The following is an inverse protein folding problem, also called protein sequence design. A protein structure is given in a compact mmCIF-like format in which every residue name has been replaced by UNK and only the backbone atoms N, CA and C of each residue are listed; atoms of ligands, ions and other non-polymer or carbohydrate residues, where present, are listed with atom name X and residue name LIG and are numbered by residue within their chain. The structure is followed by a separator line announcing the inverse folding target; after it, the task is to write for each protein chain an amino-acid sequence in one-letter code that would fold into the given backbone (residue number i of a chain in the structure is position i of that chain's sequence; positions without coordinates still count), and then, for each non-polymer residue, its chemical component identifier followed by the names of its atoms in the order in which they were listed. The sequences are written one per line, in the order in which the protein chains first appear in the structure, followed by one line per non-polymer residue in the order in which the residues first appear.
data_IF_803889995598
#
_entry.id   IF_803889995598
#
_cell.length_a   1.000
_cell.length_b   1.000
_cell.length_c   1.000
_cell.angle_alpha   90.00
_cell.angle_beta   90.00
_cell.angle_gamma   90.00
#
_symmetry.space_group_name_H-M   'P 1'
#
loop_
_entity.id
_entity.type
_entity.pdbx_description
1 polymer ?
#
# COMPACT_ATOMS: atom_id res chain seq x y z
N UNK A 1 16.50 -14.80 3.53
CA UNK A 1 17.25 -14.08 3.98
C UNK A 1 16.12 -13.77 5.09
N UNK A 2 16.34 -12.28 5.49
CA UNK A 2 15.69 -11.41 6.39
C UNK A 2 14.44 -10.97 5.44
N UNK A 3 15.09 -10.38 4.40
CA UNK A 3 13.97 -10.10 3.32
C UNK A 3 13.12 -11.24 3.19
N UNK A 4 13.63 -12.85 2.59
CA UNK A 4 12.82 -14.06 2.43
C UNK A 4 11.96 -13.95 2.72
N UNK A 5 12.29 -14.44 4.60
CA UNK A 5 11.44 -13.93 5.66
C UNK A 5 10.54 -13.08 5.67
N UNK A 6 10.17 -11.64 5.69
CA UNK A 6 9.33 -11.18 6.03
C UNK A 6 8.57 -10.98 4.78
N UNK A 7 8.88 -11.48 3.28
CA UNK A 7 7.87 -11.75 2.24
C UNK A 7 7.17 -13.06 2.67
N UNK A 8 7.85 -14.04 2.76
CA UNK A 8 7.24 -15.81 2.87
C UNK A 8 6.08 -15.13 4.36
N UNK A 9 6.01 -14.48 5.47
CA UNK A 9 5.41 -13.99 6.42
C UNK A 9 4.13 -12.93 5.99
N UNK A 10 4.45 -12.10 5.04
CA UNK A 10 3.55 -11.23 4.55
C UNK A 10 2.52 -11.77 3.73
N UNK A 11 3.12 -12.83 3.12
CA UNK A 11 2.35 -13.80 1.96
C UNK A 11 1.27 -14.59 2.85
N UNK A 12 1.73 -15.16 4.04
CA UNK A 12 0.79 -16.20 4.49
C UNK A 12 0.00 -14.99 5.68
N UNK A 13 0.29 -14.08 5.94
CA UNK A 13 -0.36 -13.33 6.85
C UNK A 13 -1.83 -12.53 6.25
N UNK A 14 -1.23 -12.02 4.78
CA UNK A 14 -2.27 -11.92 4.07
C UNK A 14 -3.24 -12.71 3.31
N UNK A 15 -2.89 -13.63 3.48
CA UNK A 15 -4.12 -14.65 2.29
C UNK A 15 -5.58 -14.20 2.44
N UNK A 16 -5.73 -14.21 4.12
CA UNK A 16 -7.06 -13.97 4.06
C UNK A 16 -7.85 -12.66 3.92
N UNK A 17 -7.03 -11.78 3.40
CA UNK A 17 -7.50 -10.49 2.80
C UNK A 17 -7.52 -10.24 1.41
N UNK A 18 -7.35 -11.34 0.88
CA UNK A 18 -8.03 -11.31 -0.44
C UNK A 18 -9.44 -11.68 -0.95
N UNK A 19 -10.44 -11.72 0.32
CA UNK A 19 -11.53 -11.21 0.33
C UNK A 19 -11.74 -9.82 1.31
N UNK A 20 -12.14 -8.80 0.23
CA UNK A 20 -12.29 -7.41 1.09
C UNK A 20 -13.59 -7.10 2.10
N UNK A 21 -14.38 -8.35 2.29
CA UNK A 21 -15.34 -8.37 3.26
C UNK A 21 -14.08 -8.41 4.79
N UNK A 22 -13.10 -9.51 4.61
CA UNK A 22 -12.34 -9.94 5.41
C UNK A 22 -11.65 -8.57 5.97
N UNK A 23 -10.74 -8.12 5.33
CA UNK A 23 -10.10 -6.84 5.77
C UNK A 23 -11.23 -5.48 5.84
N UNK A 24 -11.74 -5.09 5.39
CA UNK A 24 -13.64 -4.26 6.03
C UNK A 24 -13.35 -4.98 7.71
N UNK A 25 -13.61 -6.00 8.04
CA UNK A 25 -14.20 -6.56 9.38
C UNK A 25 -12.80 -6.58 10.44
N UNK A 26 -11.56 -6.28 9.62
CA UNK A 26 -10.49 -5.65 10.26
C UNK A 26 -10.23 -4.27 10.25
N UNK A 27 -11.10 -3.49 10.25
CA UNK A 27 -10.73 -2.07 9.89
C UNK A 27 -10.19 -1.34 9.14
N UNK A 28 -9.97 -2.09 7.95
CA UNK A 28 -9.39 -1.73 6.46
C UNK A 28 -10.17 -1.18 5.56
N UNK A 29 -10.34 0.71 5.06
CA UNK A 29 -11.33 1.01 4.33
C UNK A 29 -11.16 0.58 2.86
N UNK A 30 -11.91 -0.22 2.77
CA UNK A 30 -12.20 -0.87 1.40
C UNK A 30 -13.56 -0.24 0.91
N UNK A 31 -13.86 0.71 0.84
CA UNK A 31 -15.03 1.81 0.18
C UNK A 31 -15.02 1.71 -0.94
N UNK A 32 -15.28 1.98 -2.10
CA UNK A 32 -15.50 2.65 -3.19
C UNK A 32 -14.35 2.38 -4.04
N UNK A 33 -13.77 1.04 -3.93
CA UNK A 33 -12.43 0.80 -4.67
C UNK A 33 -12.23 0.85 -5.90
N UNK A 34 -11.48 1.32 -6.84
CA UNK A 34 -11.35 1.52 -8.16
C UNK A 34 -10.08 1.44 -8.96
N UNK A 35 -9.68 1.30 -9.89
CA UNK A 35 -8.20 1.60 -10.72
C UNK A 35 -7.37 0.02 -9.94
N UNK A 36 -6.01 0.15 -10.34
CA UNK A 36 -4.76 -0.68 -9.93
C UNK A 36 -4.01 -0.61 -8.59
N UNK A 37 -4.44 0.53 -8.16
CA UNK A 37 -3.61 1.01 -6.70
C UNK A 37 -3.92 1.51 -5.58
N UNK A 38 -5.64 0.84 -5.26
CA UNK A 38 -6.39 1.36 -4.06
C UNK A 38 -5.51 0.90 -3.11
N UNK A 39 -5.18 1.64 -2.35
CA UNK A 39 -4.60 1.64 -0.90
C UNK A 39 -5.50 1.89 0.01
N UNK A 40 -6.26 0.82 0.52
CA UNK A 40 -6.90 0.58 1.82
C UNK A 40 -6.36 0.87 3.33
N UNK A 41 -6.14 1.84 3.71
CA UNK A 41 -5.42 1.86 4.87
C UNK A 41 -6.55 2.35 6.48
N UNK A 42 -5.95 1.45 7.27
CA UNK A 42 -6.31 1.40 8.77
C UNK A 42 -5.75 2.17 9.84
N UNK A 43 -6.56 3.46 9.72
CA UNK A 43 -6.39 4.06 10.73
C UNK A 43 -5.90 3.26 11.94
N UNK A 44 -6.04 2.69 12.91
CA UNK A 44 -6.22 2.68 14.02
C UNK A 44 -4.87 2.20 14.02
N UNK A 45 -4.04 1.02 13.13
CA UNK A 45 -2.89 0.95 12.90
C UNK A 45 -1.66 1.75 12.95
N UNK A 46 -1.86 2.84 12.45
CA UNK A 46 -0.77 3.67 11.89
C UNK A 46 0.26 4.32 12.68
N UNK A 47 -0.29 4.50 13.99
CA UNK A 47 0.12 5.10 15.85
C UNK A 47 0.35 4.18 16.48
N UNK A 48 0.12 2.96 15.92
CA UNK A 48 0.43 1.45 16.98
C UNK A 48 1.47 0.88 17.71
N UNK A 49 2.81 1.45 17.22
CA UNK A 49 3.89 1.06 17.69
C UNK A 49 4.28 -0.06 17.04
N UNK A 50 4.21 -0.87 16.06
CA UNK A 50 4.23 -1.95 15.21
C UNK A 50 5.09 -0.99 14.57
N UNK A 51 6.22 -1.47 13.78
CA UNK A 51 7.05 -1.16 12.53
C UNK A 51 6.92 -2.81 11.98
N UNK A 52 6.61 -2.92 10.68
CA UNK A 52 6.70 -3.88 10.02
C UNK A 52 6.66 -4.92 10.72
N UNK A 53 5.13 -4.91 10.88
CA UNK A 53 4.58 -6.34 11.06
C UNK A 53 3.38 -6.84 10.27
N UNK A 54 4.16 -8.16 9.34
CA UNK A 54 2.86 -8.39 8.62
C UNK A 54 2.14 -8.97 8.66
N UNK A 55 1.52 -9.05 9.92
CA UNK A 55 -0.29 -9.51 10.38
C UNK A 55 -0.48 -8.28 10.94
N UNK A 56 -0.59 -6.92 10.63
CA UNK A 56 -1.38 -6.05 11.29
C UNK A 56 -0.40 -4.65 10.22
N UNK A 57 -0.41 -4.77 8.96
CA UNK A 57 0.08 -3.96 7.81
C UNK A 57 -0.86 -2.71 8.30
N UNK A 58 -0.31 -1.57 8.34
CA UNK A 58 -0.87 0.14 8.13
C UNK A 58 -1.98 0.45 7.47
N UNK A 59 -1.90 -0.26 5.79
CA UNK A 59 -2.48 -0.29 4.60
C UNK A 59 -2.20 -1.42 3.47
N UNK A 60 -3.46 -2.20 3.12
CA UNK A 60 -3.59 -2.93 2.19
C UNK A 60 -3.72 -2.16 0.73
N UNK A 61 -3.03 -2.64 -0.29
CA UNK A 61 -3.17 -2.36 -1.47
C UNK A 61 -3.87 -3.76 -2.82
N UNK A 62 -4.93 -3.28 -3.38
CA UNK A 62 -5.79 -3.74 -3.79
C UNK A 62 -5.98 -3.05 -5.64
N UNK A 63 -6.01 -3.91 -6.95
CA UNK A 63 -6.22 -3.89 -7.63
C UNK A 63 -7.88 -4.13 -8.34
N UNK A 64 -8.11 -3.27 -9.46
CA UNK A 64 -9.72 -3.91 -9.55
C UNK A 64 -9.29 -4.48 -11.27
N UNK A 65 -9.27 -5.85 -11.18
CA UNK A 65 -9.57 -6.97 -12.16
C UNK A 65 -11.10 -6.82 -12.91
N UNK A 66 -11.16 -6.16 -13.66
CA UNK A 66 -12.49 -5.61 -14.03
C UNK A 66 -13.22 -5.45 -12.77
N UNK A 67 -14.55 -5.85 -12.76
CA UNK A 67 -15.20 -5.83 -11.01
C UNK A 67 -15.39 -6.71 -9.55
N UNK A 68 -13.29 -7.40 -9.99
CA UNK A 68 -12.52 -8.26 -9.04
C UNK A 68 -11.91 -7.45 -8.56
N UNK A 69 -12.10 -7.93 -6.94
CA UNK A 69 -10.78 -7.11 -6.17
C UNK A 69 -9.58 -8.19 -6.37
N UNK A 70 -8.52 -7.50 -6.68
CA UNK A 70 -7.41 -8.14 -6.42
C UNK A 70 -5.82 -8.06 -5.41
N UNK A 71 -6.03 -8.85 -4.22
CA UNK A 71 -5.01 -8.34 -3.62
C UNK A 71 -3.33 -7.94 -4.38
N UNK A 72 -2.60 -6.88 -4.15
CA UNK A 72 -1.61 -7.05 -4.71
C UNK A 72 -0.35 -6.70 -3.53
N UNK A 73 -0.75 -6.30 -2.27
CA UNK A 73 -0.14 -6.60 -0.79
C UNK A 73 0.12 -5.81 -0.10
N UNK A 74 1.01 -5.67 1.13
CA UNK A 74 0.84 -4.13 1.83
C UNK A 74 1.80 -3.07 1.65
N UNK A 75 1.12 -1.92 2.18
CA UNK A 75 2.09 -0.84 2.52
C UNK A 75 2.43 -0.86 3.43
N UNK A 76 3.70 -0.42 4.68
CA UNK A 76 4.34 -0.54 5.93
C UNK A 76 4.44 0.78 5.87
N UNK A 77 4.19 1.58 7.07
CA UNK A 77 4.17 3.17 7.75
C UNK A 77 5.29 3.17 8.72
N UNK A 78 6.00 4.06 8.65
CA UNK A 78 6.70 4.78 9.97
C UNK A 78 5.55 5.66 10.69
N UNK A 79 5.57 5.45 12.27
CA UNK A 79 4.56 5.78 13.04
C UNK A 79 4.88 7.11 13.31
N UNK A 80 6.48 8.04 12.72
CA UNK A 80 6.60 9.73 12.87
C UNK A 80 7.43 10.42 11.18
N UNK A 81 6.77 10.96 11.18
CA UNK A 81 7.65 11.98 9.94
C UNK A 81 8.79 12.60 10.21
N UNK A 82 9.92 11.53 9.21
CA UNK A 82 11.48 12.02 10.02
C UNK A 82 11.97 10.54 10.59
N UNK A 83 10.95 9.72 11.02
CA UNK A 83 11.65 7.98 11.34
C UNK A 83 12.09 7.54 10.33
N UNK A 84 13.46 7.40 10.58
CA UNK A 84 13.98 6.40 9.50
C UNK A 84 13.36 4.72 9.46
N UNK A 85 12.88 3.81 8.83
CA UNK A 85 12.27 2.62 8.58
C UNK A 85 13.98 1.72 8.46
N UNK A 86 13.24 0.69 9.48
CA UNK A 86 14.22 -0.31 9.56
C UNK A 86 14.75 -1.05 8.00
N UNK A 87 16.15 -1.30 7.97
CA UNK A 87 16.71 -2.02 6.75
C UNK A 87 17.00 -3.82 6.86
N UNK A 88 15.82 -3.91 6.83
CA UNK A 88 15.36 -5.50 7.53
C UNK A 88 16.09 -6.90 6.29
N UNK A 89 16.06 -5.87 4.95
CA UNK A 89 16.23 -6.60 3.73
C UNK A 89 17.86 -6.03 3.16
N UNK A 90 18.74 -4.94 3.90
CA UNK A 90 19.53 -4.72 3.45
C UNK A 90 18.94 -3.36 2.15
N UNK A 91 19.63 -3.42 1.15
CA UNK A 91 18.96 -2.51 -0.46
C UNK A 91 18.08 -3.17 -1.05
N UNK A 92 17.56 -4.09 -0.83
CA UNK A 92 16.46 -4.59 -1.12
C UNK A 92 14.87 -3.98 -0.25
N UNK A 93 15.19 -3.49 1.08
CA UNK A 93 13.96 -3.37 1.63
C UNK A 93 14.16 -1.97 2.07
N UNK A 94 13.47 -0.88 0.57
CA UNK A 94 14.06 0.20 0.88
C UNK A 94 12.76 1.44 1.29
N UNK A 95 12.92 2.18 2.60
CA UNK A 95 11.56 2.75 2.51
C UNK A 95 12.14 4.18 2.05
N UNK A 96 10.84 4.70 1.55
CA UNK A 96 10.83 6.17 0.82
C UNK A 96 9.41 6.64 1.90
N UNK A 97 9.88 8.57 1.51
CA UNK A 97 8.81 8.75 1.61
C UNK A 97 8.22 10.30 0.39
N UNK A 98 7.18 10.46 0.41
CA UNK A 98 6.71 10.51 -0.71
C UNK A 98 6.76 12.73 -0.79
N UNK A 99 6.83 13.49 -1.14
CA UNK A 99 6.78 14.85 -1.42
C UNK A 99 5.80 15.40 -1.64
N UNK A 100 5.30 16.44 -1.41
CA UNK A 100 4.32 17.09 -2.24
C UNK A 100 2.71 16.27 -2.10
N UNK A 101 2.54 15.73 -1.06
CA UNK A 101 1.29 14.70 -1.05
C UNK A 101 -0.05 15.66 -0.71
N UNK A 102 -0.93 15.53 -1.75
CA UNK A 102 -2.50 16.46 -0.94
C UNK A 102 -2.89 15.11 -0.46
N UNK A 103 -3.82 15.10 1.04
CA UNK A 103 -4.52 14.55 1.51
C UNK A 103 -5.98 15.00 1.57
N UNK A 104 -6.65 14.39 0.67
CA UNK A 104 -8.47 14.75 1.21
C UNK A 104 -8.61 14.45 2.85
N UNK A 105 -9.82 15.07 3.16
CA UNK A 105 -10.09 14.50 4.92
C UNK A 105 -11.43 13.82 4.60
N UNK A 106 -11.89 13.64 3.49
CA UNK A 106 -13.15 13.24 2.67
C UNK A 106 -13.48 12.68 1.63
N UNK A 107 -13.40 11.51 1.29
CA UNK A 107 -12.91 10.32 2.01
C UNK A 107 -11.61 10.80 2.27
N UNK A 108 -11.21 10.32 3.58
CA UNK A 108 -9.77 10.33 4.15
C UNK A 108 -8.81 9.66 3.37
N UNK A 109 -7.68 10.20 2.94
CA UNK A 109 -6.45 9.45 1.56
C UNK A 109 -5.95 10.44 0.79
N UNK A 110 -5.14 9.68 -0.03
CA UNK A 110 -4.27 10.26 -0.73
C UNK A 110 -5.22 11.02 -2.14
N UNK A 111 -5.32 12.21 -2.34
CA UNK A 111 -6.26 13.21 -3.18
C UNK A 111 -5.31 13.61 -4.57
N UNK A 112 -4.33 12.98 -4.25
CA UNK A 112 -3.26 13.25 -5.16
C UNK A 112 -2.09 14.15 -5.19
N UNK A 113 -1.17 14.59 -6.25
CA UNK A 113 0.15 15.20 -5.51
C UNK A 113 0.04 16.87 -6.34
N UNK A 114 0.85 17.80 -5.44
CA UNK A 114 -0.02 18.89 -5.62
C UNK A 114 0.43 19.67 -6.99
N UNK A 115 -0.18 20.15 -7.90
CA UNK A 115 -0.43 20.92 -8.79
C UNK A 115 0.79 21.54 -9.09
N UNK A 116 1.23 22.42 -10.18
CA UNK A 116 2.65 23.02 -10.42
C UNK A 116 2.44 24.38 -9.72
N UNK A 117 1.76 24.65 -9.03
CA UNK A 117 1.43 26.58 -8.21
C UNK A 117 1.83 25.71 -7.03
N UNK A 118 1.95 24.25 -6.10
CA UNK A 118 1.58 23.71 -4.93
C UNK A 118 0.08 23.93 -4.28
N UNK A 119 -0.67 23.78 -4.91
CA UNK A 119 -2.22 23.61 -4.95
C UNK A 119 -2.83 22.24 -5.07
N UNK A 120 -3.35 22.44 -3.94
CA UNK A 120 -4.16 20.74 -3.89
C UNK A 120 -5.05 20.76 -4.12
N UNK A 121 -6.22 19.68 -4.73
CA UNK A 121 -7.58 19.86 -4.75
C UNK A 121 -8.42 20.61 -3.91
N UNK A 122 -9.00 21.32 -4.32
CA UNK A 122 -10.45 21.76 -3.57
C UNK A 122 -10.75 20.63 -2.10
N UNK A 123 -10.47 21.01 -0.94
CA UNK A 123 -11.05 19.86 0.08
C UNK A 123 -9.57 18.97 0.32
N UNK A 124 -8.56 19.30 0.08
CA UNK A 124 -7.30 18.57 0.14
C UNK A 124 -6.33 19.34 1.06
N UNK A 125 -5.68 18.80 1.70
CA UNK A 125 -4.40 19.29 2.72
C UNK A 125 -2.94 19.23 2.13
N UNK A 126 -2.32 19.96 1.41
CA UNK A 126 -1.35 19.80 1.50
C UNK A 126 -0.09 18.95 2.74
N UNK A 127 0.54 17.92 2.67
CA UNK A 127 1.38 17.27 3.10
C UNK A 127 3.09 17.45 2.46
N UNK A 128 3.72 18.56 3.42
CA UNK A 128 4.98 18.64 2.73
C UNK A 128 6.23 17.21 2.47
N UNK A 129 5.69 16.68 3.59
CA UNK A 129 6.75 15.30 3.40
C UNK A 129 5.42 14.21 3.80
N UNK A 130 5.51 12.70 3.82
CA UNK A 130 4.79 12.04 4.40
C UNK A 130 5.71 11.19 5.60
N UNK A 131 5.22 10.14 6.08
CA UNK A 131 6.16 8.87 6.77
C UNK A 131 6.58 7.75 5.74
N UNK A 132 7.56 7.60 6.60
CA UNK A 132 8.18 6.67 5.30
C UNK A 132 7.85 5.24 5.34
N UNK A 133 7.02 5.27 3.71
CA UNK A 133 6.42 3.34 3.90
C UNK A 133 7.71 3.01 2.87
N UNK A 134 6.70 1.24 3.08
CA UNK A 134 7.54 0.62 2.71
C UNK A 134 6.56 -0.60 2.09
N UNK A 135 6.60 -0.91 0.50
CA UNK A 135 5.42 -2.06 -0.06
C UNK A 135 6.41 -3.35 0.05
N UNK A 136 5.53 -4.11 0.10
CA UNK A 136 5.81 -5.77 0.30
C UNK A 136 4.61 -6.53 -0.42
N UNK A 137 5.08 -6.65 -2.01
CA UNK A 137 4.24 -6.79 -3.10
C UNK A 137 3.78 -8.27 -3.46
N UNK A 138 2.57 -9.45 -3.07
CA UNK A 138 2.54 -10.65 -2.91
C UNK A 138 1.81 -11.43 -4.38
N UNK A 139 1.88 -10.82 -4.98
CA UNK A 139 1.56 -11.18 -6.63
C UNK A 139 2.51 -12.33 -6.83
N UNK A 140 1.87 -13.88 -6.93
CA UNK A 140 2.21 -14.53 -7.76
C UNK A 140 3.32 -14.18 -9.05
N UNK A 141 4.10 -14.63 -9.29
CA UNK A 141 5.09 -14.45 -10.56
C UNK A 141 5.70 -13.08 -10.86
N UNK A 142 5.65 -12.07 -9.77
CA UNK A 142 6.10 -10.94 -9.01
C UNK A 142 7.99 -11.01 -9.25
N UNK A 143 9.02 -10.54 -10.22
CA UNK A 143 10.29 -10.74 -10.26
C UNK A 143 10.77 -10.24 -8.62
N UNK A 144 10.41 -8.82 -8.32
CA UNK A 144 10.73 -8.01 -7.18
C UNK A 144 10.02 -7.57 -6.44
N UNK A 145 9.57 -8.36 -4.96
CA UNK A 145 8.75 -8.26 -4.53
C UNK A 145 9.02 -6.68 -3.54
N UNK A 146 10.50 -6.08 -3.66
CA UNK A 146 10.27 -5.15 -2.87
C UNK A 146 10.37 -3.99 -3.49
N UNK A 147 10.15 -4.03 -4.74
CA UNK A 147 10.90 -2.69 -5.88
C UNK A 147 9.31 -2.47 -6.44
N UNK A 148 9.00 -1.40 -7.46
CA UNK A 148 8.02 -0.98 -8.25
C UNK A 148 7.15 -1.81 -8.88
N UNK A 149 6.66 -2.07 -9.04
CA UNK A 149 5.53 -2.81 -10.10
C UNK A 149 6.27 -2.16 -11.36
N UNK A 150 6.05 -2.87 -12.76
CA UNK A 150 6.09 -2.76 -13.58
C UNK A 150 4.16 -2.14 -14.72
N UNK A 151 4.13 -1.36 -14.89
CA UNK A 151 2.58 -1.31 -14.82
C UNK A 151 2.54 -1.58 -16.27
N UNK A 152 2.79 -1.98 -16.94
CA UNK A 152 2.85 -3.25 -18.21
C UNK A 152 2.40 -4.64 -17.61
N UNK A 153 3.38 -4.80 -16.98
CA UNK A 153 3.26 -6.63 -16.38
C UNK A 153 2.27 -6.40 -15.30
N UNK A 154 1.88 -5.39 -14.76
CA UNK A 154 0.77 -5.42 -13.80
C UNK A 154 -1.20 -5.13 -14.42
N UNK A 155 -0.72 -4.42 -15.88
CA UNK A 155 -2.09 -4.71 -16.57
C UNK A 155 -2.23 -5.89 -17.60
N UNK A 156 -1.61 -6.40 -17.81
CA UNK A 156 -1.52 -7.90 -18.69
C UNK A 156 -1.79 -8.90 -17.47
N UNK A 157 -1.35 -8.49 -16.27
CA UNK A 157 -1.52 -9.75 -15.05
C UNK A 157 -3.53 -9.60 -14.62
N UNK A 158 -4.02 -8.46 -14.33
CA UNK A 158 -4.60 -8.17 -13.80
C UNK A 158 -6.08 -8.43 -15.20
N UNK A 159 -5.39 -8.60 -16.72
CA UNK A 159 -6.30 -8.68 -17.62
C UNK A 159 -6.22 -10.29 -18.08
N UNK A 160 -5.11 -11.42 -17.85
CA UNK A 160 -5.17 -12.54 -16.95
C UNK A 160 -6.28 -12.78 -16.48
N UNK A 161 -6.46 -12.27 -15.23
CA UNK A 161 -7.06 -12.63 -14.03
C UNK A 161 -8.75 -12.18 -14.59
N UNK A 162 -8.79 -10.81 -15.04
CA UNK A 162 -10.39 -10.30 -15.44
C UNK A 162 -10.82 -11.60 -16.73
N UNK A 163 -9.98 -12.64 -17.47
CA UNK A 163 -10.48 -13.29 -18.42
C UNK A 163 -10.93 -14.31 -17.99
N UNK A 164 -10.70 -15.60 -16.44
CA UNK A 164 -11.34 -16.37 -15.89
C UNK A 164 -12.29 -16.60 -15.17
#
# INVERSE_FOLDING_TARGET
SRADHLYEETVAALAKFEDPAVAASHGYDVEGMFGNDFHAGNESLKDDGRILDPHNPETLVYAMAGDRPVLLGAMFEMDEIGQAGPAVGGPLTVWHAHDHICLSLTPVGIAGLQGPFGSCPAGAINIPITNEMFHVWVLPGLEDPFGDIDEDWLDEYLTDIATR
#
